data_IF_213119798674
#
_entry.id   IF_213119798674
#
_cell.length_a   1.000
_cell.length_b   1.000
_cell.length_c   1.000
_cell.angle_alpha   90.00
_cell.angle_beta   90.00
_cell.angle_gamma   90.00
#
_symmetry.space_group_name_H-M   'P 1'
#
loop_
_entity.id
_entity.type
_entity.pdbx_description
1 polymer ?
#
# COMPACT_ATOMS: atom_id res chain seq x y z
N UNK A 1 -13.19 24.15 15.83
CA UNK A 1 -12.31 23.76 16.80
C UNK A 1 -10.97 23.28 15.66
N UNK A 2 -10.79 23.74 14.84
CA UNK A 2 -9.90 23.09 13.39
C UNK A 2 -8.60 22.56 14.14
N UNK A 3 -8.89 21.33 14.30
CA UNK A 3 -7.82 20.09 14.55
C UNK A 3 -6.61 20.82 13.66
N UNK A 4 -5.55 20.91 13.78
CA UNK A 4 -4.00 21.10 13.02
C UNK A 4 -3.79 19.57 12.92
N UNK A 5 -4.42 19.56 11.39
CA UNK A 5 -3.27 17.92 11.39
C UNK A 5 -1.93 18.62 10.38
N UNK A 6 -1.12 18.95 10.91
CA UNK A 6 0.28 18.59 10.63
C UNK A 6 0.23 17.59 9.65
N UNK A 7 0.59 17.85 8.48
CA UNK A 7 1.06 17.17 7.39
C UNK A 7 2.63 16.39 7.85
N UNK A 8 2.61 15.44 9.15
CA UNK A 8 4.24 14.96 9.04
C UNK A 8 4.24 13.82 7.71
N UNK A 9 5.17 13.49 7.03
CA UNK A 9 5.32 12.44 6.29
C UNK A 9 5.17 10.95 7.00
N UNK A 10 3.62 10.63 6.52
CA UNK A 10 3.38 9.41 7.39
C UNK A 10 4.22 8.16 7.38
N UNK A 11 4.76 7.45 8.73
CA UNK A 11 5.35 6.49 8.89
C UNK A 11 5.07 5.13 8.28
N UNK A 12 5.67 4.53 7.76
CA UNK A 12 4.98 2.95 7.37
C UNK A 12 4.14 2.70 8.42
N UNK A 13 4.84 2.51 9.46
CA UNK A 13 4.26 2.00 10.57
C UNK A 13 2.78 2.82 11.74
N UNK A 14 2.75 3.80 10.99
CA UNK A 14 1.36 4.33 11.53
C UNK A 14 0.09 4.27 9.93
N UNK A 15 0.46 3.89 9.10
CA UNK A 15 -0.27 3.23 7.80
C UNK A 15 -0.48 1.52 8.27
N UNK A 16 0.37 1.24 8.36
CA UNK A 16 0.21 -0.56 8.95
C UNK A 16 -0.47 -0.34 9.93
N UNK A 17 -0.40 0.40 11.22
CA UNK A 17 -1.66 -0.11 12.50
C UNK A 17 -2.50 -0.04 11.66
N UNK A 18 -2.60 1.64 11.06
CA UNK A 18 -4.64 1.74 10.95
C UNK A 18 -5.06 0.61 10.07
N UNK A 19 -4.43 0.61 9.17
CA UNK A 19 -4.84 -0.59 8.31
C UNK A 19 -5.16 -1.91 9.05
N UNK A 20 -4.77 -2.25 9.68
CA UNK A 20 -4.47 -3.44 10.57
C UNK A 20 -5.55 -3.15 11.07
N UNK A 21 -5.93 -2.01 12.07
CA UNK A 21 -7.15 -1.83 12.80
C UNK A 21 -8.10 -2.15 11.95
N UNK A 22 -8.47 -0.96 10.70
CA UNK A 22 -9.44 -1.54 10.10
C UNK A 22 -9.98 -2.85 9.52
N UNK A 23 -8.50 -3.95 9.32
CA UNK A 23 -9.20 -4.91 9.32
C UNK A 23 -9.75 -5.96 10.37
N UNK A 24 -9.28 -5.46 11.37
CA UNK A 24 -9.10 -6.00 12.55
C UNK A 24 -11.00 -5.94 12.37
N UNK A 25 -11.10 -5.00 12.78
CA UNK A 25 -12.42 -4.40 12.85
C UNK A 25 -13.36 -5.57 11.83
N UNK A 26 -13.13 -5.83 10.32
CA UNK A 26 -14.17 -6.15 9.85
C UNK A 26 -13.63 -8.02 9.78
N UNK A 27 -12.50 -8.09 10.06
CA UNK A 27 -12.63 -9.74 10.21
C UNK A 27 -12.33 -10.41 11.49
N UNK A 28 -12.36 -9.93 12.54
CA UNK A 28 -12.16 -10.40 14.04
C UNK A 28 -11.00 -11.01 13.95
N UNK A 29 -9.88 -10.45 13.96
CA UNK A 29 -8.64 -11.60 13.95
C UNK A 29 -8.32 -11.74 15.48
N UNK A 30 -7.35 -12.50 15.38
CA UNK A 30 -6.77 -12.91 16.47
C UNK A 30 -5.84 -12.17 16.86
N UNK A 31 -4.66 -12.30 17.92
CA UNK A 31 -3.67 -11.65 18.61
C UNK A 31 -2.59 -12.01 17.23
N UNK A 32 -2.25 -13.07 17.36
CA UNK A 32 -0.65 -13.55 16.55
C UNK A 32 -1.41 -13.09 14.53
N UNK A 33 -2.57 -12.85 14.63
CA UNK A 33 -3.09 -12.40 12.91
C UNK A 33 -2.68 -11.16 13.24
N UNK A 34 -3.36 -10.76 13.99
CA UNK A 34 -3.00 -8.68 14.02
C UNK A 34 -1.56 -9.08 13.83
N UNK A 35 -0.61 -9.24 15.07
CA UNK A 35 0.49 -8.97 14.88
C UNK A 35 1.59 -9.47 13.36
N UNK A 36 1.16 -10.73 12.52
CA UNK A 36 1.72 -11.09 11.35
C UNK A 36 1.14 -10.27 10.42
N UNK A 37 -0.09 -9.54 10.54
CA UNK A 37 -0.84 -8.86 9.39
C UNK A 37 0.24 -7.32 9.15
N UNK A 38 0.40 -6.48 10.56
CA UNK A 38 0.59 -5.24 11.35
C UNK A 38 2.00 -5.51 9.88
N UNK A 39 2.99 -6.33 10.60
CA UNK A 39 4.14 -6.33 9.73
C UNK A 39 4.30 -6.86 8.34
N UNK A 40 3.34 -7.22 7.87
CA UNK A 40 3.15 -7.53 6.17
C UNK A 40 2.90 -6.07 5.72
N UNK A 41 1.50 -5.35 6.40
CA UNK A 41 1.58 -3.85 5.83
C UNK A 41 2.20 -3.01 6.15
N UNK A 42 3.50 -3.13 7.27
CA UNK A 42 4.49 -2.08 7.56
C UNK A 42 5.22 -2.49 6.14
N UNK A 43 6.05 -3.86 6.09
CA UNK A 43 6.51 -3.72 4.91
C UNK A 43 6.08 -3.44 3.57
N UNK A 44 4.54 -3.39 3.20
CA UNK A 44 4.31 -3.18 2.32
C UNK A 44 4.41 -1.31 2.03
N UNK A 45 4.12 -0.84 3.26
CA UNK A 45 4.17 0.80 2.89
C UNK A 45 5.42 1.34 2.94
N UNK A 46 6.45 0.21 3.50
CA UNK A 46 7.79 0.80 3.32
C UNK A 46 8.62 0.35 2.00
N UNK A 47 8.49 -0.66 1.35
CA UNK A 47 8.37 -0.91 0.19
C UNK A 47 7.97 0.21 -0.93
N UNK A 48 6.63 0.56 -0.55
CA UNK A 48 6.16 1.27 -1.59
C UNK A 48 6.77 2.88 -1.31
N UNK A 49 6.92 3.50 0.20
CA UNK A 49 7.86 4.61 0.35
C UNK A 49 9.17 4.94 -0.04
N UNK A 50 9.89 3.58 0.23
CA UNK A 50 11.24 3.32 -0.90
C UNK A 50 11.03 3.15 -2.49
N UNK A 51 10.13 3.24 -2.79
CA UNK A 51 9.86 3.10 -4.21
C UNK A 51 9.39 4.39 -4.33
N UNK A 52 8.67 5.47 -3.79
CA UNK A 52 8.02 6.27 -4.34
C UNK A 52 9.73 7.62 -4.21
N UNK A 53 10.45 7.09 -3.49
CA UNK A 53 11.68 7.88 -2.94
C UNK A 53 12.47 7.80 -4.23
N UNK A 54 12.77 6.62 -4.29
CA UNK A 54 13.80 6.15 -5.46
C UNK A 54 13.54 6.56 -7.25
N UNK A 55 12.35 6.64 -7.01
CA UNK A 55 11.38 6.77 -8.74
C UNK A 55 11.45 8.58 -8.97
N UNK A 56 11.34 8.85 -7.87
CA UNK A 56 11.13 10.51 -8.15
C UNK A 56 12.67 11.08 -8.60
N UNK A 57 13.24 10.44 -7.60
CA UNK A 57 14.80 10.78 -8.25
C UNK A 57 15.54 10.17 -9.26
N UNK A 58 14.86 9.40 -10.15
CA UNK A 58 15.16 8.81 -11.26
C UNK A 58 15.07 10.01 -12.65
N UNK A 59 15.94 10.35 -13.21
CA UNK A 59 16.04 11.22 -14.61
C UNK A 59 14.98 10.55 -15.84
N UNK A 60 14.73 9.38 -15.57
CA UNK A 60 13.30 8.71 -16.32
C UNK A 60 11.77 9.33 -16.21
N UNK A 61 12.12 9.70 -14.34
CA UNK A 61 10.88 9.83 -14.15
C UNK A 61 10.63 11.42 -14.30
N UNK A 62 11.68 12.16 -14.19
CA UNK A 62 11.49 13.54 -14.13
C UNK A 62 11.44 13.96 -15.83
N UNK A 63 12.05 13.06 -16.80
CA UNK A 63 11.74 13.03 -18.10
C UNK A 63 10.12 12.57 -18.50
N UNK A 64 10.05 11.65 -17.69
CA UNK A 64 8.17 11.22 -17.85
C UNK A 64 7.41 12.13 -17.39
N UNK A 65 7.38 13.07 -16.66
CA UNK A 65 6.93 14.39 -15.91
C UNK A 65 7.00 15.26 -16.77
N UNK A 66 8.26 15.96 -17.51
CA UNK A 66 8.66 16.66 -18.46
C UNK A 66 7.94 16.49 -19.97
N UNK A 67 7.33 15.19 -19.75
CA UNK A 67 6.75 14.63 -21.44
C UNK A 67 4.96 14.35 -21.09
N UNK A 68 4.76 14.37 -19.82
CA UNK A 68 3.19 14.06 -19.38
C UNK A 68 3.36 12.15 -19.53
N UNK A 69 4.44 11.91 -19.47
CA UNK A 69 4.68 10.32 -19.51
C UNK A 69 4.24 9.36 -21.04
N UNK A 70 4.73 10.71 -22.27
CA UNK A 70 4.19 10.26 -23.39
C UNK A 70 5.31 9.46 -24.28
N UNK A 71 5.17 8.64 -25.24
CA UNK A 71 5.78 7.85 -26.38
C UNK A 71 6.75 6.94 -25.48
N UNK A 72 6.99 6.09 -26.89
CA UNK A 72 7.37 4.85 -26.24
C UNK A 72 8.07 4.00 -25.10
N UNK A 73 9.33 4.55 -24.96
CA UNK A 73 9.89 5.07 -23.96
C UNK A 73 9.30 5.02 -22.40
N UNK A 74 8.81 5.78 -22.13
CA UNK A 74 7.65 6.51 -21.15
C UNK A 74 7.04 5.31 -21.02
N UNK A 75 6.00 5.09 -21.59
CA UNK A 75 4.91 3.46 -22.10
C UNK A 75 5.75 2.47 -21.38
N UNK A 76 6.92 1.94 -21.81
CA UNK A 76 7.69 1.08 -21.54
C UNK A 76 8.27 1.16 -19.85
N UNK A 77 8.82 2.45 -19.04
CA UNK A 77 9.01 2.58 -18.38
C UNK A 77 7.72 2.50 -17.33
N UNK A 78 6.44 2.68 -17.45
CA UNK A 78 4.99 3.13 -16.70
C UNK A 78 4.97 1.55 -16.66
N UNK A 79 4.94 0.44 -17.71
CA UNK A 79 4.86 -0.93 -17.70
C UNK A 79 6.04 -1.68 -16.71
N UNK A 80 7.06 -1.23 -16.31
CA UNK A 80 7.96 -1.71 -15.87
C UNK A 80 7.79 -1.21 -13.91
N UNK A 81 7.15 -0.08 -13.74
CA UNK A 81 6.46 0.30 -13.04
C UNK A 81 5.39 -0.65 -11.89
N UNK A 82 4.51 -0.42 -13.18
CA UNK A 82 3.20 -1.65 -13.15
C UNK A 82 3.74 -2.87 -12.35
N UNK A 83 4.38 -3.48 -13.29
CA UNK A 83 5.17 -4.92 -13.05
C UNK A 83 5.34 -4.97 -12.08
N UNK A 84 6.43 -4.52 -11.15
CA UNK A 84 6.72 -4.02 -9.96
C UNK A 84 6.15 -4.47 -8.63
N UNK A 85 4.38 -3.06 -9.08
CA UNK A 85 3.28 -3.08 -8.38
C UNK A 85 2.70 -4.33 -7.90
N UNK A 86 2.19 -4.64 -9.37
CA UNK A 86 1.43 -6.19 -9.07
C UNK A 86 2.32 -7.31 -8.64
N UNK A 87 3.49 -7.37 -8.93
CA UNK A 87 4.16 -8.51 -8.21
C UNK A 87 3.99 -8.18 -6.81
N UNK A 88 4.58 -6.88 -6.24
CA UNK A 88 4.36 -6.50 -4.95
C UNK A 88 2.81 -7.01 -4.18
N UNK A 89 1.90 -6.36 -4.64
CA UNK A 89 0.24 -6.75 -4.55
C UNK A 89 0.51 -8.04 -4.07
N UNK A 90 0.95 -9.31 -5.55
CA UNK A 90 0.85 -10.44 -5.20
C UNK A 90 0.89 -10.88 -3.92
N UNK A 91 2.37 -10.72 -4.01
CA UNK A 91 3.23 -10.92 -2.66
C UNK A 91 2.44 -10.69 -1.32
N UNK A 92 1.87 -9.62 -1.27
CA UNK A 92 1.14 -9.19 -0.38
C UNK A 92 0.11 -9.91 -0.01
N UNK A 93 -1.01 -10.11 -1.01
CA UNK A 93 -1.84 -11.18 -1.12
C UNK A 93 -1.98 -12.65 -0.65
N UNK A 94 -0.73 -13.02 -1.18
CA UNK A 94 -0.50 -14.53 -0.78
C UNK A 94 0.25 -14.29 0.62
N UNK A 95 0.76 -13.59 1.44
CA UNK A 95 1.02 -13.39 2.39
C UNK A 95 -0.34 -13.25 3.46
N UNK A 96 -1.04 -12.58 2.94
CA UNK A 96 -2.84 -12.35 4.06
C UNK A 96 -3.35 -13.67 3.77
N UNK A 97 -3.10 -14.68 2.71
CA UNK A 97 -3.67 -15.51 2.72
C UNK A 97 -3.19 -16.97 3.35
N UNK A 98 -1.81 -16.35 3.88
CA UNK A 98 -1.43 -17.62 4.97
C UNK A 98 -1.64 -17.20 6.24
N UNK A 99 -2.36 -16.24 6.85
CA UNK A 99 -2.56 -15.78 7.85
C UNK A 99 -4.26 -15.95 8.20
N UNK A 100 -5.15 -15.72 7.45
CA UNK A 100 -6.49 -15.79 7.34
C UNK A 100 -6.92 -17.04 7.49
N UNK A 101 -8.13 -17.52 7.96
CA UNK A 101 -9.10 -18.49 6.99
C UNK A 101 -9.41 -18.20 5.97
N UNK A 102 -9.87 -19.47 5.30
CA UNK A 102 -10.28 -19.36 4.05
C UNK A 102 -12.02 -18.19 4.12
N UNK A 103 -12.67 -17.95 5.74
CA UNK A 103 -13.41 -17.28 5.41
C UNK A 103 -12.82 -15.78 5.47
N UNK A 104 -12.29 -15.38 6.30
CA UNK A 104 -11.67 -14.30 6.71
C UNK A 104 -10.75 -13.83 5.20
N UNK A 105 -10.07 -14.46 4.72
CA UNK A 105 -9.19 -14.16 3.14
C UNK A 105 -10.62 -13.74 2.30
N UNK A 106 -11.22 -14.41 2.17
CA UNK A 106 -12.41 -14.21 0.86
C UNK A 106 -13.08 -13.09 1.39
N UNK A 107 -13.45 -12.75 2.57
CA UNK A 107 -14.36 -11.44 3.22
C UNK A 107 -13.26 -9.82 3.07
N UNK A 108 -11.78 -10.73 3.25
CA UNK A 108 -10.25 -9.34 3.04
C UNK A 108 -10.66 -9.14 1.62
N UNK A 109 -10.78 -10.09 0.33
CA UNK A 109 -10.89 -9.88 -0.74
C UNK A 109 -11.99 -8.82 -1.54
N UNK A 110 -12.99 -9.10 -1.09
CA UNK A 110 -14.40 -8.50 -1.15
C UNK A 110 -14.07 -6.98 -0.53
N UNK A 111 -12.90 -6.51 0.19
CA UNK A 111 -13.46 -5.47 1.20
C UNK A 111 -12.05 -4.57 0.49
N UNK A 112 -10.98 -5.46 0.05
CA UNK A 112 -9.70 -5.30 -0.16
C UNK A 112 -9.56 -3.53 -0.85
N UNK A 113 -10.25 -3.20 -1.73
CA UNK A 113 -10.35 -1.85 -2.25
C UNK A 113 -10.45 -0.72 -1.63
N UNK A 114 -11.84 -1.12 -0.36
CA UNK A 114 -12.30 -0.04 0.72
C UNK A 114 -11.20 0.12 1.33
N UNK A 115 -10.56 -1.11 2.36
CA UNK A 115 -9.42 -1.23 3.39
C UNK A 115 -8.29 -0.08 2.48
N UNK A 116 -8.10 -0.25 1.32
CA UNK A 116 -6.68 0.79 1.20
C UNK A 116 -7.59 2.16 0.58
N UNK A 117 -8.68 2.54 0.32
CA UNK A 117 -8.72 3.44 -0.02
C UNK A 117 -9.07 4.29 1.12
N UNK A 118 -9.05 3.77 2.38
CA UNK A 118 -9.69 4.20 3.91
C UNK A 118 -7.99 4.62 4.49
N UNK A 119 -7.09 3.73 3.92
CA UNK A 119 -5.48 4.44 3.93
C UNK A 119 -5.14 5.66 3.33
N UNK A 120 -5.86 5.24 1.86
CA UNK A 120 -5.77 6.77 1.23
C UNK A 120 -6.56 8.42 1.68
N UNK A 121 -7.37 7.81 2.47
CA UNK A 121 -8.56 8.95 3.00
C UNK A 121 -7.97 10.03 4.02
N UNK A 122 -7.76 8.86 5.08
CA UNK A 122 -6.71 9.08 6.52
C UNK A 122 -5.55 9.73 6.11
N UNK A 123 -4.46 9.32 5.03
CA UNK A 123 -3.30 9.60 5.03
C UNK A 123 -3.29 10.48 3.67
N UNK A 124 -4.14 10.59 2.83
CA UNK A 124 -3.90 11.39 1.75
C UNK A 124 -2.86 11.13 0.29
N UNK A 125 -2.54 9.57 0.72
CA UNK A 125 -1.65 8.89 -0.16
C UNK A 125 -2.21 7.63 -0.07
#
# INVERSE_FOLDING_TARGET
MLSSATVFAQAPEEKASFLTNQMNTLLTLDAQQIEKIERINFRRFAIEEAVKEKLINTSRYQEGVATNFEGEKMQLFLATINERRDNAETRYDNGMKTIMTTSQYQIYLQNKSTLLQSVIQEFGE
#
